data_IF_227419594255
#
_entry.id   IF_227419594255
#
_cell.length_a   1.000
_cell.length_b   1.000
_cell.length_c   1.000
_cell.angle_alpha   90.00
_cell.angle_beta   90.00
_cell.angle_gamma   90.00
#
_symmetry.space_group_name_H-M   'P 1'
#
loop_
_entity.id
_entity.type
_entity.pdbx_description
1 polymer ?
#
# COMPACT_ATOMS: atom_id res chain seq x y z
N UNK A 1 19.09 -36.30 23.86
CA UNK A 1 17.40 -35.71 22.88
C UNK A 1 16.97 -36.78 22.34
N UNK A 2 16.12 -36.72 22.36
CA UNK A 2 15.14 -38.36 22.11
C UNK A 2 15.45 -38.29 20.14
N UNK A 3 15.12 -38.80 19.53
CA UNK A 3 15.51 -38.76 18.10
C UNK A 3 14.27 -38.55 17.43
N UNK A 4 12.98 -38.95 18.02
CA UNK A 4 11.73 -38.32 17.96
C UNK A 4 11.70 -37.00 18.12
N UNK A 5 12.16 -36.47 19.14
CA UNK A 5 11.81 -34.90 19.64
C UNK A 5 12.93 -34.07 18.35
N UNK A 6 13.63 -34.17 18.03
CA UNK A 6 14.80 -34.14 17.15
C UNK A 6 14.23 -34.08 15.43
N UNK A 7 13.66 -35.20 15.36
CA UNK A 7 12.80 -35.19 14.10
C UNK A 7 11.53 -34.23 14.25
N UNK A 8 10.98 -34.14 14.93
CA UNK A 8 10.20 -32.97 14.90
C UNK A 8 10.49 -31.67 14.93
N UNK A 9 11.47 -31.24 15.71
CA UNK A 9 12.38 -29.92 15.49
C UNK A 9 12.59 -29.75 14.42
N UNK A 10 12.85 -30.53 13.51
CA UNK A 10 13.86 -30.20 12.20
C UNK A 10 13.13 -30.06 11.19
N UNK A 11 11.59 -30.88 11.25
CA UNK A 11 10.70 -30.51 10.32
C UNK A 11 10.06 -29.34 10.89
N UNK A 12 9.53 -28.60 11.63
CA UNK A 12 8.81 -27.81 12.20
C UNK A 12 10.30 -26.13 12.10
N UNK A 13 10.87 -26.09 12.09
CA UNK A 13 12.69 -25.26 11.71
C UNK A 13 12.63 -25.44 10.11
N UNK A 14 12.44 -26.61 9.21
CA UNK A 14 11.81 -26.48 8.44
C UNK A 14 10.92 -25.75 7.37
N UNK A 15 9.59 -25.98 8.06
CA UNK A 15 8.20 -24.73 7.68
C UNK A 15 8.36 -23.53 7.99
N UNK A 16 9.22 -23.09 9.15
CA UNK A 16 9.43 -22.10 9.22
C UNK A 16 10.53 -21.29 8.31
N UNK A 17 11.48 -22.03 7.59
CA UNK A 17 12.75 -21.43 7.07
C UNK A 17 11.56 -21.50 5.31
N UNK A 18 10.67 -22.38 5.24
CA UNK A 18 10.20 -22.06 3.93
C UNK A 18 8.95 -21.21 4.13
N UNK A 19 8.32 -21.04 5.25
CA UNK A 19 7.66 -19.27 5.70
C UNK A 19 8.04 -18.25 5.25
N UNK A 20 9.11 -18.00 6.05
CA UNK A 20 10.34 -17.57 5.68
C UNK A 20 10.53 -16.63 4.17
N UNK A 21 11.28 -17.36 3.74
CA UNK A 21 11.50 -17.55 2.01
C UNK A 21 10.30 -17.29 1.66
N UNK A 22 9.01 -17.85 1.48
CA UNK A 22 7.56 -17.35 1.28
C UNK A 22 7.17 -15.31 1.52
N UNK A 23 7.26 -15.32 2.67
CA UNK A 23 7.00 -13.68 3.23
C UNK A 23 7.73 -13.03 3.04
N UNK A 24 9.15 -13.21 2.36
CA UNK A 24 10.37 -12.53 2.28
C UNK A 24 9.87 -12.56 0.43
N UNK A 25 9.61 -13.18 -0.24
CA UNK A 25 9.36 -13.30 -1.41
C UNK A 25 8.03 -12.14 -1.73
N UNK A 26 7.04 -12.43 -0.84
CA UNK A 26 5.97 -11.55 -1.00
C UNK A 26 6.33 -10.42 -0.63
N UNK A 27 6.92 -9.68 0.37
CA UNK A 27 7.50 -9.02 0.90
C UNK A 27 8.38 -7.68 -0.36
N UNK A 28 9.33 -8.53 -1.04
CA UNK A 28 10.30 -7.90 -1.67
C UNK A 28 10.55 -8.10 -3.22
N UNK A 29 9.98 -9.16 -3.68
CA UNK A 29 9.89 -9.05 -5.15
C UNK A 29 8.12 -9.74 -5.26
N UNK A 30 7.07 -9.14 -5.14
CA UNK A 30 5.79 -9.46 -5.26
C UNK A 30 4.50 -8.16 -4.83
N UNK A 31 5.80 -7.49 -3.75
CA UNK A 31 5.19 -6.02 -3.01
C UNK A 31 4.65 -4.95 -4.30
N UNK A 32 5.17 -4.70 -5.04
CA UNK A 32 5.18 -3.65 -6.42
C UNK A 32 3.76 -4.34 -7.39
N UNK A 33 3.92 -5.75 -6.88
CA UNK A 33 3.08 -6.44 -7.96
C UNK A 33 1.36 -6.15 -6.63
N UNK A 34 1.25 -6.42 -5.75
CA UNK A 34 0.70 -6.48 -4.37
C UNK A 34 0.06 -5.05 -4.46
N UNK A 35 0.81 -4.11 -4.07
CA UNK A 35 0.64 -2.59 -4.09
C UNK A 35 -0.17 -2.02 -5.20
N UNK A 36 0.08 -2.12 -6.59
CA UNK A 36 -0.85 -2.21 -7.40
C UNK A 36 -2.38 -2.67 -7.97
N UNK A 37 -2.81 -4.16 -7.17
CA UNK A 37 -4.02 -4.29 -6.96
C UNK A 37 -5.34 -3.44 -6.67
N UNK A 38 -5.68 -3.46 -7.68
CA UNK A 38 -7.42 -2.98 -7.25
C UNK A 38 -7.93 -3.02 -6.02
N UNK A 39 -7.50 -3.92 -5.65
CA UNK A 39 -8.33 -4.63 -4.08
C UNK A 39 -7.60 -3.88 -2.80
N UNK A 40 -6.26 -3.85 -2.76
CA UNK A 40 -5.72 -2.50 -1.81
C UNK A 40 -6.44 -1.63 -1.33
N UNK A 41 -7.48 -1.47 -0.80
CA UNK A 41 -8.16 -0.24 0.11
C UNK A 41 -7.21 0.73 1.27
N UNK A 42 -5.66 -0.20 1.89
CA UNK A 42 -4.69 0.12 2.43
C UNK A 42 -3.85 1.52 1.82
N UNK A 43 -3.41 1.40 0.48
CA UNK A 43 -2.88 2.23 -0.82
C UNK A 43 -3.62 3.63 -0.58
N UNK A 44 -4.77 3.48 -1.16
CA UNK A 44 -5.82 4.15 -1.32
C UNK A 44 -6.25 5.19 -0.15
N UNK A 45 -6.38 4.74 1.29
CA UNK A 45 -7.00 5.20 2.52
C UNK A 45 -5.24 6.07 3.11
N UNK A 46 -4.04 5.33 2.90
CA UNK A 46 -2.57 6.48 2.80
C UNK A 46 -3.09 7.75 1.85
N UNK A 47 -2.86 7.43 0.53
CA UNK A 47 -3.26 8.44 -0.33
C UNK A 47 -4.12 9.65 0.39
N UNK A 48 -5.58 9.61 0.93
CA UNK A 48 -6.42 10.01 1.55
C UNK A 48 -6.22 10.86 2.62
N UNK A 49 -4.76 10.26 3.33
CA UNK A 49 -4.71 11.07 4.33
C UNK A 49 -3.96 12.12 4.38
N UNK A 50 -2.82 12.09 3.30
CA UNK A 50 -2.20 13.45 3.04
C UNK A 50 -2.96 14.61 2.48
N UNK A 51 -2.58 15.76 2.74
CA UNK A 51 -3.18 17.29 2.41
C UNK A 51 -2.34 17.28 1.39
N UNK A 52 -2.67 16.83 -0.08
CA UNK A 52 -1.85 17.12 -1.26
C UNK A 52 -2.07 19.02 -1.39
N UNK A 53 -0.99 19.36 -2.37
CA UNK A 53 -1.17 20.54 -2.36
C UNK A 53 -1.89 21.28 -3.40
N UNK A 54 -1.96 22.36 -3.15
CA UNK A 54 -3.58 23.16 -4.63
C UNK A 54 -2.20 23.35 -5.73
N UNK A 55 -2.86 23.07 -7.16
CA UNK A 55 -2.14 22.83 -8.85
C UNK A 55 -2.82 24.58 -9.22
N UNK A 56 -2.05 25.25 -9.51
CA UNK A 56 -2.56 26.82 -10.14
C UNK A 56 -2.34 26.63 -11.41
N UNK A 57 -2.93 27.00 -12.57
CA UNK A 57 -2.92 27.60 -13.56
C UNK A 57 -1.52 28.93 -13.38
N UNK A 58 -1.71 29.03 -14.72
CA UNK A 58 -0.79 30.19 -15.39
C UNK A 58 -1.33 31.92 -14.39
N UNK A 59 -2.72 31.61 -14.65
CA UNK A 59 -3.30 32.77 -14.74
C UNK A 59 -3.78 33.03 -12.61
N UNK A 60 -3.53 31.97 -11.76
CA UNK A 60 -3.70 31.56 -10.53
C UNK A 60 -4.81 31.12 -9.85
N UNK A 61 -5.48 30.70 -11.40
CA UNK A 61 -6.69 29.62 -10.63
C UNK A 61 -6.31 28.64 -10.16
N UNK A 62 -7.42 28.02 -9.62
CA UNK A 62 -6.77 26.86 -9.16
C UNK A 62 -7.40 25.23 -9.77
N UNK A 63 -7.06 25.13 -10.54
CA UNK A 63 -6.83 24.13 -11.27
C UNK A 63 -7.35 22.64 -10.60
N UNK A 64 -6.65 22.39 -9.69
CA UNK A 64 -6.61 21.04 -8.75
C UNK A 64 -6.94 21.79 -7.31
N UNK A 65 -7.20 21.39 -6.84
CA UNK A 65 -7.95 21.23 -5.09
C UNK A 65 -7.93 20.43 -4.13
N UNK A 66 -8.09 20.48 -3.02
CA UNK A 66 -8.09 19.78 -1.78
C UNK A 66 -9.32 19.81 -1.30
N UNK A 67 -10.86 18.86 -0.94
CA UNK A 67 -11.42 19.45 0.17
C UNK A 67 -11.56 17.92 1.12
N UNK A 68 -11.66 18.70 2.19
CA UNK A 68 -11.33 17.80 3.37
C UNK A 68 -12.86 17.28 3.94
N UNK A 69 -13.18 15.53 4.00
CA UNK A 69 -14.52 15.56 4.44
C UNK A 69 -14.29 14.36 5.08
N UNK A 70 -14.85 14.38 5.93
CA UNK A 70 -15.21 13.06 6.89
C UNK A 70 -13.47 12.29 7.73
N UNK A 71 -12.92 13.64 7.56
CA UNK A 71 -11.36 13.55 8.27
C UNK A 71 -9.99 12.87 6.97
N UNK A 72 -10.39 12.75 5.82
CA UNK A 72 -9.82 12.26 4.61
C UNK A 72 -10.05 13.71 3.34
N UNK A 73 -8.88 13.52 2.62
CA UNK A 73 -8.38 14.46 1.66
C UNK A 73 -8.80 14.11 0.54
N UNK A 74 -9.79 14.43 -0.11
CA UNK A 74 -10.46 14.32 -0.98
C UNK A 74 -10.53 15.21 -2.03
N UNK A 75 -9.47 14.84 -3.76
CA UNK A 75 -9.19 15.94 -4.97
C UNK A 75 -10.20 16.13 -5.17
N UNK A 76 -10.62 17.55 -5.49
CA UNK A 76 -11.29 18.31 -6.37
C UNK A 76 -10.54 18.78 -7.77
N UNK A 77 -11.54 19.10 -8.38
CA UNK A 77 -11.05 19.82 -10.36
C UNK A 77 -12.36 20.96 -10.62
N UNK A 78 -11.88 22.24 -9.88
CA UNK A 78 -13.25 22.81 -10.38
C UNK A 78 -13.57 22.95 -11.32
N UNK A 79 -12.65 23.22 -12.70
CA UNK A 79 -12.93 23.22 -14.21
C UNK A 79 -13.23 22.02 -14.78
N UNK A 80 -13.41 20.79 -14.05
CA UNK A 80 -14.00 19.60 -14.55
C UNK A 80 -12.77 18.60 -15.34
N UNK A 81 -13.55 18.12 -15.94
CA UNK A 81 -12.72 16.06 -16.53
C UNK A 81 -11.45 16.51 -17.19
N UNK A 82 -11.49 17.88 -17.64
CA UNK A 82 -10.18 18.02 -19.20
C UNK A 82 -9.37 19.09 -18.29
N UNK A 83 -8.28 18.64 -18.36
CA UNK A 83 -6.88 19.41 -18.05
C UNK A 83 -6.08 18.50 -18.08
#
# INVERSE_FOLDING_TARGET
>A
MDVAVRRVFLVAVGLFLILIVNLTYLQVAAAPSLEKKPQNRLAVAQELRVRRGRILAWDGSVIAGVRKHSGFYYRTYPSGNLA
#
